data_IF_722047929862
#
_entry.id   IF_722047929862
#
_cell.length_a   1.000
_cell.length_b   1.000
_cell.length_c   1.000
_cell.angle_alpha   90.00
_cell.angle_beta   90.00
_cell.angle_gamma   90.00
#
_symmetry.space_group_name_H-M   'P 1'
#
loop_
_entity.id
_entity.type
_entity.pdbx_description
1 polymer ?
#
# COMPACT_ATOMS: atom_id res chain seq x y z
N UNK A 1 9.82 -16.85 -6.39
CA UNK A 1 9.09 -16.94 -5.22
C UNK A 1 7.80 -16.56 -5.69
N UNK A 2 6.95 -17.11 -4.54
CA UNK A 2 5.80 -17.39 -4.99
C UNK A 2 4.94 -16.39 -4.42
N UNK A 3 4.55 -15.26 -4.73
CA UNK A 3 3.37 -13.87 -3.78
C UNK A 3 2.04 -14.23 -4.49
N UNK A 4 1.42 -15.05 -3.66
CA UNK A 4 0.09 -15.12 -3.57
C UNK A 4 -0.42 -13.90 -3.50
N UNK A 5 -0.88 -13.31 -4.88
CA UNK A 5 -1.41 -11.87 -4.72
C UNK A 5 -3.13 -12.23 -4.17
N UNK A 6 -3.19 -11.60 -3.15
CA UNK A 6 -4.43 -11.50 -2.43
C UNK A 6 -5.21 -10.36 -2.93
N UNK A 7 -6.26 -10.67 -4.09
CA UNK A 7 -6.96 -9.97 -5.40
C UNK A 7 -8.35 -9.43 -4.02
N UNK A 8 -8.03 -8.56 -2.91
CA UNK A 8 -9.21 -8.24 -2.38
C UNK A 8 -9.19 -6.83 -3.01
N UNK A 9 -10.42 -6.05 -2.99
CA UNK A 9 -10.98 -4.85 -3.56
C UNK A 9 -10.49 -4.19 -2.23
N UNK A 10 -10.07 -2.72 -2.66
CA UNK A 10 -9.10 -1.77 -1.26
C UNK A 10 -10.15 -1.47 -0.50
N UNK A 11 -11.85 -1.36 -1.01
CA UNK A 11 -12.82 -1.36 0.21
C UNK A 11 -12.64 -2.54 1.36
N UNK A 12 -12.44 -3.86 0.72
CA UNK A 12 -12.37 -4.64 1.77
C UNK A 12 -10.94 -5.09 2.61
N UNK A 13 -10.07 -4.71 2.37
CA UNK A 13 -9.28 -4.08 3.17
C UNK A 13 -9.76 -3.53 4.45
N UNK A 14 -9.92 -2.14 4.31
CA UNK A 14 -10.42 -1.04 4.67
C UNK A 14 -11.40 -1.15 5.73
N UNK A 15 -12.23 -1.75 5.39
CA UNK A 15 -13.67 -2.11 5.79
C UNK A 15 -12.76 -3.84 6.87
N UNK A 16 -12.08 -4.01 6.73
CA UNK A 16 -11.77 -5.29 7.62
C UNK A 16 -10.90 -4.62 8.55
N UNK A 17 -10.30 -3.85 8.54
CA UNK A 17 -9.52 -2.79 9.95
C UNK A 17 -10.57 -1.93 10.74
N UNK A 18 -11.68 -1.84 10.11
CA UNK A 18 -12.57 -0.80 10.85
C UNK A 18 -13.52 -2.01 11.61
N UNK A 19 -13.69 -3.30 10.80
CA UNK A 19 -14.67 -4.24 11.50
C UNK A 19 -13.63 -4.78 12.51
N UNK A 20 -12.17 -5.02 13.13
CA UNK A 20 -11.38 -4.85 13.76
C UNK A 20 -11.55 -4.27 15.01
N UNK A 21 -12.22 -2.72 14.79
CA UNK A 21 -12.12 -1.52 15.88
C UNK A 21 -11.35 -0.67 15.75
N UNK A 22 -10.06 -1.08 14.37
CA UNK A 22 -9.16 -0.29 14.10
C UNK A 22 -9.46 1.21 14.07
N UNK A 23 -9.22 2.29 14.37
CA UNK A 23 -9.24 3.73 13.68
C UNK A 23 -7.84 3.92 12.53
N UNK A 24 -8.06 4.49 11.64
CA UNK A 24 -7.02 4.29 10.59
C UNK A 24 -6.91 6.31 10.82
N UNK A 25 -5.25 6.75 11.31
CA UNK A 25 -5.09 7.34 11.27
C UNK A 25 -4.15 8.43 9.53
N UNK A 26 -3.23 7.33 8.87
CA UNK A 26 -3.47 7.54 7.98
C UNK A 26 -3.18 6.94 6.64
N UNK A 27 -2.98 6.98 5.47
CA UNK A 27 -3.38 5.69 4.35
C UNK A 27 -1.76 6.76 3.36
N UNK A 28 -0.63 5.96 2.80
CA UNK A 28 -0.13 6.78 2.73
C UNK A 28 0.73 5.62 1.48
N UNK A 29 1.01 6.29 0.03
CA UNK A 29 1.86 5.50 -0.99
C UNK A 29 3.19 6.22 -0.89
N UNK A 30 4.37 5.63 -0.40
CA UNK A 30 5.67 5.95 0.12
C UNK A 30 6.21 6.21 -1.06
N UNK A 31 6.83 7.02 -1.34
CA UNK A 31 8.30 7.15 -2.91
C UNK A 31 9.22 5.82 -2.71
N UNK A 32 9.65 5.32 -3.96
CA UNK A 32 10.69 4.55 -3.89
C UNK A 32 11.44 5.05 -2.86
N UNK A 33 12.51 4.35 -2.24
CA UNK A 33 13.74 4.75 -1.51
C UNK A 33 14.61 5.31 -1.99
N UNK A 34 15.41 6.21 -1.68
CA UNK A 34 16.16 7.47 -2.59
C UNK A 34 17.53 6.44 -3.32
N UNK A 35 17.44 4.99 -2.54
CA UNK A 35 18.55 4.03 -2.85
C UNK A 35 18.35 3.29 -4.40
N UNK A 36 17.13 3.21 -4.21
CA UNK A 36 16.19 2.12 -5.19
C UNK A 36 17.08 2.33 -6.62
N UNK A 37 17.61 1.47 -7.26
CA UNK A 37 18.91 1.35 -8.66
C UNK A 37 17.56 1.60 -9.66
N UNK A 38 17.75 2.53 -10.43
CA UNK A 38 17.02 2.93 -11.88
C UNK A 38 16.25 1.98 -12.89
N UNK A 39 17.05 0.23 -12.68
CA UNK A 39 16.55 -0.56 -13.11
C UNK A 39 15.19 -1.19 -12.50
N UNK A 40 15.26 -0.93 -11.06
CA UNK A 40 13.81 -1.66 -10.54
C UNK A 40 12.90 -0.65 -10.28
N UNK A 41 13.00 0.79 -10.25
CA UNK A 41 12.11 1.57 -10.91
C UNK A 41 11.24 1.28 -11.51
N UNK A 42 9.78 1.64 -11.17
CA UNK A 42 8.08 1.08 -11.92
C UNK A 42 8.48 2.58 -12.89
N UNK A 43 8.84 2.06 -14.34
CA UNK A 43 8.43 3.26 -15.77
C UNK A 43 8.79 4.58 -15.72
N UNK A 44 9.75 5.06 -16.47
CA UNK A 44 10.51 6.12 -17.03
C UNK A 44 9.64 7.47 -17.34
N UNK A 45 8.24 6.88 -17.46
CA UNK A 45 7.39 8.19 -18.19
C UNK A 45 6.02 8.55 -17.12
N UNK A 46 6.58 8.35 -16.05
CA UNK A 46 5.71 9.22 -14.68
C UNK A 46 4.34 9.34 -14.19
N UNK A 47 3.78 8.19 -14.67
CA UNK A 47 2.64 7.54 -14.00
C UNK A 47 2.76 6.94 -12.83
N UNK A 48 2.55 6.99 -11.80
CA UNK A 48 2.46 6.45 -10.89
C UNK A 48 1.21 5.92 -10.91
N UNK A 49 0.88 4.34 -10.47
CA UNK A 49 -0.71 3.64 -10.17
C UNK A 49 -0.26 3.33 -8.71
N UNK A 50 -0.95 3.30 -7.88
CA UNK A 50 -1.06 3.16 -6.79
C UNK A 50 -0.92 1.67 -6.67
N UNK A 51 0.63 1.09 -6.34
CA UNK A 51 0.62 -0.17 -6.25
C UNK A 51 0.99 -0.36 -5.12
N UNK A 52 1.41 0.80 -4.03
CA UNK A 52 1.79 -0.09 -2.45
C UNK A 52 1.22 0.98 -1.53
N UNK A 53 -0.20 0.40 -0.89
CA UNK A 53 -0.35 1.47 0.30
C UNK A 53 -0.31 1.07 2.03
N UNK A 54 0.05 2.08 2.49
CA UNK A 54 0.50 2.11 3.97
C UNK A 54 -0.43 2.14 4.96
N UNK A 55 -0.50 1.50 5.72
CA UNK A 55 -2.28 2.19 6.77
C UNK A 55 -1.28 2.20 8.18
N UNK A 56 -1.09 3.51 8.45
CA UNK A 56 -1.39 3.76 10.41
C UNK A 56 -3.04 3.34 10.83
N UNK A 57 -2.84 2.06 11.62
CA UNK A 57 -3.91 1.67 12.34
C UNK A 57 -3.53 2.00 14.12
N UNK A 58 -4.89 2.92 14.64
CA UNK A 58 -4.55 2.95 15.95
C UNK A 58 -5.66 1.87 16.45
N UNK A 59 -5.03 1.61 17.62
CA UNK A 59 -5.93 0.50 18.58
C UNK A 59 -6.98 1.20 19.35
N UNK A 60 -7.86 0.50 19.83
CA UNK A 60 -8.94 0.78 20.92
C UNK A 60 -7.73 1.13 22.33
#
# INVERSE_FOLDING_TARGET
>A
MWMTYWHRPLQAVINSFIGAGFAIRAVTEPPPAPDTPRELLPNQDGQSFICFLFFDLQAP
#
